data_IF_543344723328
#
_entry.id   IF_543344723328
#
_cell.length_a   1.000
_cell.length_b   1.000
_cell.length_c   1.000
_cell.angle_alpha   90.00
_cell.angle_beta   90.00
_cell.angle_gamma   90.00
#
_symmetry.space_group_name_H-M   'P 1'
#
loop_
_entity.id
_entity.type
_entity.pdbx_description
1 polymer ?
#
# COMPACT_ATOMS: atom_id res chain seq x y z
N UNK A 1 24.14 2.09 -2.56
CA UNK A 1 22.65 2.04 -2.76
C UNK A 1 22.36 1.47 -4.17
N UNK A 2 22.74 1.37 -5.00
CA UNK A 2 22.43 0.65 -6.37
C UNK A 2 22.78 -0.71 -6.56
N UNK A 3 23.01 -1.44 -5.58
CA UNK A 3 23.00 -2.84 -5.41
C UNK A 3 22.37 -3.01 -4.38
N UNK A 4 21.35 -2.48 -3.75
CA UNK A 4 20.31 -3.02 -2.75
C UNK A 4 18.70 -2.32 -3.45
N UNK A 5 18.89 -1.65 -4.62
CA UNK A 5 17.90 -1.20 -5.33
C UNK A 5 17.89 -2.61 -6.53
N UNK A 6 18.83 -2.71 -7.32
CA UNK A 6 18.60 -4.09 -8.24
C UNK A 6 18.60 -4.92 -7.26
N UNK A 7 18.72 -5.40 -6.26
CA UNK A 7 17.92 -6.68 -5.50
C UNK A 7 16.60 -6.52 -5.07
N UNK A 8 16.41 -5.21 -4.90
CA UNK A 8 14.56 -5.29 -3.95
C UNK A 8 13.93 -4.93 -5.42
N UNK A 9 14.25 -4.86 -6.56
CA UNK A 9 13.85 -4.99 -7.79
C UNK A 9 13.72 -6.18 -8.44
N UNK A 10 14.67 -7.45 -8.35
CA UNK A 10 14.84 -8.73 -8.40
C UNK A 10 13.99 -9.20 -7.72
N UNK A 11 13.37 -9.23 -6.46
CA UNK A 11 13.12 -10.00 -5.31
C UNK A 11 11.43 -9.56 -5.57
N UNK A 12 10.91 -8.29 -6.38
CA UNK A 12 9.46 -7.80 -7.28
C UNK A 12 9.02 -8.61 -7.81
N UNK A 13 10.22 -8.47 -9.08
CA UNK A 13 9.69 -9.26 -10.29
C UNK A 13 9.77 -11.20 -10.05
N UNK A 14 10.62 -11.76 -9.05
CA UNK A 14 10.71 -12.58 -8.42
C UNK A 14 9.04 -13.29 -7.87
N UNK A 15 8.54 -12.19 -7.14
CA UNK A 15 7.45 -12.23 -6.34
C UNK A 15 6.42 -11.95 -7.44
N UNK A 16 6.24 -11.25 -8.52
CA UNK A 16 5.59 -11.33 -9.98
C UNK A 16 5.46 -12.34 -10.58
N UNK A 17 6.45 -13.20 -10.78
CA UNK A 17 7.05 -14.64 -11.29
C UNK A 17 6.11 -15.91 -10.83
N UNK A 18 5.59 -15.61 -9.69
CA UNK A 18 5.48 -16.95 -9.04
C UNK A 18 3.59 -16.32 -8.47
N UNK A 19 3.07 -15.45 -9.06
CA UNK A 19 1.67 -15.42 -9.00
C UNK A 19 1.05 -16.20 -9.15
N UNK A 20 0.47 -16.70 -8.27
CA UNK A 20 -0.74 -17.95 -8.88
C UNK A 20 -1.83 -17.82 -8.23
N UNK A 21 -3.34 -17.77 -9.18
CA UNK A 21 -4.81 -17.87 -8.94
C UNK A 21 -5.70 -18.70 -8.68
N UNK A 22 -6.05 -19.95 -7.80
CA UNK A 22 -6.75 -20.86 -8.01
C UNK A 22 -7.84 -20.46 -7.91
N UNK A 23 -9.00 -20.21 -8.62
CA UNK A 23 -10.73 -20.70 -8.73
C UNK A 23 -10.69 -22.28 -7.96
N UNK A 24 -11.33 -22.04 -7.15
CA UNK A 24 -12.27 -22.68 -6.25
C UNK A 24 -13.38 -22.81 -6.86
N UNK A 25 -14.18 -23.79 -6.37
CA UNK A 25 -15.79 -24.10 -6.33
C UNK A 25 -16.33 -22.65 -5.24
N UNK A 26 -15.94 -22.71 -4.46
CA UNK A 26 -16.31 -21.64 -3.77
C UNK A 26 -15.54 -20.23 -2.80
N UNK A 27 -14.55 -20.50 -3.78
CA UNK A 27 -13.08 -19.40 -3.04
C UNK A 27 -12.00 -18.84 -3.97
N UNK A 28 -11.88 -18.21 -4.00
CA UNK A 28 -10.47 -17.57 -5.16
C UNK A 28 -9.47 -17.46 -4.30
N UNK A 29 -8.25 -17.76 -4.30
CA UNK A 29 -6.99 -17.94 -3.66
C UNK A 29 -6.28 -17.64 -4.19
N UNK A 30 -5.43 -16.75 -3.84
CA UNK A 30 -4.46 -15.64 -4.49
C UNK A 30 -3.00 -16.42 -3.76
N UNK A 31 -1.79 -16.82 -4.13
CA UNK A 31 -0.60 -17.30 -3.37
C UNK A 31 0.30 -16.21 -4.02
N UNK A 32 1.36 -15.99 -3.39
CA UNK A 32 2.58 -14.91 -4.13
C UNK A 32 3.68 -15.31 -3.08
N UNK A 33 5.14 -15.23 -4.12
CA UNK A 33 6.31 -15.74 -3.05
C UNK A 33 6.88 -14.84 -1.99
N UNK A 34 6.69 -14.91 -0.78
CA UNK A 34 6.75 -14.04 0.04
C UNK A 34 5.88 -12.52 0.66
N UNK A 35 4.81 -12.98 0.50
CA UNK A 35 3.41 -12.77 0.64
C UNK A 35 2.32 -13.60 1.13
N UNK A 36 1.47 -13.16 1.88
CA UNK A 36 0.81 -14.41 2.78
C UNK A 36 -0.72 -14.48 2.11
N UNK A 37 -0.74 -15.89 1.99
CA UNK A 37 -1.92 -16.37 1.10
C UNK A 37 -3.25 -15.99 0.93
N UNK A 38 -4.14 -15.04 0.33
CA UNK A 38 -5.07 -14.38 0.53
C UNK A 38 -6.08 -15.23 -0.33
N UNK A 39 -7.25 -15.45 0.70
CA UNK A 39 -8.24 -16.02 -0.10
C UNK A 39 -9.75 -15.18 0.32
N UNK A 40 -10.75 -15.26 -0.70
CA UNK A 40 -11.90 -14.94 -0.56
C UNK A 40 -12.70 -15.55 -0.84
N UNK A 41 -13.79 -16.06 -0.33
CA UNK A 41 -15.18 -16.67 -0.46
C UNK A 41 -16.03 -16.20 -1.83
N UNK A 42 -16.77 -16.68 -2.47
CA UNK A 42 -17.45 -15.97 -3.68
C UNK A 42 -18.45 -15.19 -3.52
N UNK A 43 -18.85 -15.91 -2.12
CA UNK A 43 -20.11 -15.41 -1.27
C UNK A 43 -19.82 -13.63 -0.79
N UNK A 44 -18.24 -13.27 -0.06
CA UNK A 44 -17.63 -12.38 0.22
C UNK A 44 -17.14 -11.10 -0.64
N UNK A 45 -17.15 -11.73 -2.27
CA UNK A 45 -17.16 -10.98 -3.21
C UNK A 45 -17.89 -9.81 -3.40
N UNK A 46 -17.79 -8.61 -3.18
CA UNK A 46 -18.14 -7.36 -3.30
C UNK A 46 -18.52 -6.72 -4.65
N UNK A 47 -17.45 -6.66 -5.12
CA UNK A 47 -17.17 -6.14 -6.68
C UNK A 47 -15.58 -6.83 -7.47
N UNK A 48 -15.86 -7.26 -8.65
CA UNK A 48 -15.08 -7.32 -9.57
C UNK A 48 -14.54 -6.42 -10.49
N UNK A 49 -13.42 -5.66 -10.56
CA UNK A 49 -13.31 -4.45 -11.08
C UNK A 49 -12.37 -4.80 -12.54
N UNK A 50 -12.33 -4.48 -13.74
CA UNK A 50 -11.60 -4.57 -14.43
C UNK A 50 -10.65 -3.45 -14.94
N UNK A 51 -10.04 -3.33 -15.09
CA UNK A 51 -9.00 -1.64 -15.02
C UNK A 51 -8.52 -1.78 -16.88
N UNK A 52 -7.99 -0.45 -17.06
CA UNK A 52 -7.75 -0.13 -18.46
C UNK A 52 -6.69 -1.30 -19.08
N UNK A 53 -5.76 -0.97 -17.74
CA UNK A 53 -4.37 -1.98 -18.25
C UNK A 53 -4.51 -3.20 -18.29
N UNK A 54 -5.81 -4.04 -18.32
CA UNK A 54 -6.35 -5.33 -18.71
C UNK A 54 -6.01 -6.18 -17.17
N UNK A 55 -5.74 -5.43 -15.63
CA UNK A 55 -5.71 -5.80 -14.75
C UNK A 55 -6.96 -5.88 -14.24
N UNK A 56 -7.42 -6.97 -13.06
CA UNK A 56 -8.63 -7.50 -12.41
C UNK A 56 -7.93 -7.08 -10.73
N UNK A 57 -9.44 -6.62 -10.30
CA UNK A 57 -9.12 -6.12 -8.90
C UNK A 57 -10.48 -6.64 -8.02
N UNK A 58 -10.04 -7.77 -7.22
CA UNK A 58 -11.63 -8.55 -6.93
C UNK A 58 -11.42 -7.91 -5.68
N UNK A 59 -12.78 -7.34 -5.07
CA UNK A 59 -12.79 -7.11 -3.97
C UNK A 59 -13.95 -7.72 -3.35
N UNK A 60 -13.27 -8.31 -1.54
CA UNK A 60 -13.81 -8.71 -0.79
C UNK A 60 -14.95 -7.54 -0.03
N UNK A 61 -15.87 -8.20 1.31
CA UNK A 61 -16.57 -7.03 1.87
C UNK A 61 -15.94 -6.29 2.61
N UNK A 62 -14.79 -6.68 2.76
CA UNK A 62 -13.85 -5.80 3.94
C UNK A 62 -12.43 -4.61 2.96
N UNK A 63 -12.74 -3.42 2.94
CA UNK A 63 -11.97 -2.80 2.49
C UNK A 63 -10.20 -3.33 2.26
N UNK A 64 -9.75 -4.13 2.99
CA UNK A 64 -8.22 -4.46 3.49
C UNK A 64 -8.90 -6.07 2.27
N UNK A 65 -9.36 -6.57 2.16
CA UNK A 65 -9.56 -7.60 1.21
C UNK A 65 -10.00 -7.61 -0.43
N UNK A 66 -9.06 -7.58 -0.81
CA UNK A 66 -8.58 -7.40 -1.83
C UNK A 66 -7.67 -8.17 -3.07
N UNK A 67 -7.71 -8.72 -3.85
CA UNK A 67 -6.76 -9.65 -5.01
C UNK A 67 -6.68 -8.77 -5.96
N UNK A 68 -5.62 -8.14 -6.42
CA UNK A 68 -5.04 -7.53 -8.01
C UNK A 68 -4.55 -8.55 -8.26
N UNK A 69 -5.33 -8.91 -9.70
CA UNK A 69 -4.56 -10.16 -10.85
C UNK A 69 -3.90 -8.96 -11.73
N UNK A 70 -2.63 -9.22 -12.17
CA UNK A 70 -1.89 -8.72 -13.11
C UNK A 70 -2.33 -8.85 -14.21
N UNK A 71 -2.01 -8.11 -15.43
CA UNK A 71 -2.96 -7.81 -16.71
C UNK A 71 -2.12 -9.28 -17.71
N UNK A 72 -0.56 -9.38 -16.85
CA UNK A 72 -0.26 -10.33 -18.22
C UNK A 72 -0.18 -11.61 -17.24
N UNK A 73 -1.06 -12.24 -16.73
CA UNK A 73 -1.25 -13.48 -16.74
C UNK A 73 -1.39 -14.52 -18.19
N UNK A 74 -1.29 -16.12 -17.93
CA UNK A 74 -1.47 -16.73 -18.90
C UNK A 74 -3.03 -16.98 -19.42
N UNK A 75 -3.90 -16.47 -20.20
CA UNK A 75 -5.09 -17.19 -20.79
C UNK A 75 -6.33 -15.96 -19.74
N UNK A 76 -5.42 -14.79 -19.66
CA UNK A 76 -6.25 -13.85 -19.42
C UNK A 76 -7.95 -13.61 -20.25
N UNK A 77 -8.21 -14.16 -21.59
CA UNK A 77 -9.59 -14.18 -21.57
C UNK A 77 -10.27 -15.31 -21.33
N UNK A 78 -9.63 -16.59 -20.94
CA UNK A 78 -10.40 -17.36 -20.02
C UNK A 78 -10.74 -16.93 -19.16
N UNK A 79 -9.83 -16.51 -17.96
CA UNK A 79 -10.23 -15.86 -16.48
C UNK A 79 -11.27 -14.76 -16.47
N UNK A 80 -11.07 -14.27 -17.85
CA UNK A 80 -12.17 -13.60 -17.79
C UNK A 80 -13.48 -13.42 -17.96
N UNK A 81 -13.20 -15.18 -18.63
CA UNK A 81 -15.17 -15.57 -18.65
C UNK A 81 -15.41 -16.28 -17.58
N UNK A 82 -14.27 -16.84 -16.72
CA UNK A 82 -14.43 -17.29 -15.82
C UNK A 82 -14.87 -16.69 -14.34
N UNK A 83 -14.35 -14.93 -13.94
CA UNK A 83 -15.18 -14.10 -13.14
C UNK A 83 -16.08 -13.63 -14.04
N UNK A 84 -16.67 -12.92 -15.26
CA UNK A 84 -17.95 -13.07 -15.51
C UNK A 84 -19.43 -13.63 -15.06
N UNK A 85 -18.54 -15.02 -15.23
CA UNK A 85 -19.51 -16.42 -14.72
C UNK A 85 -19.82 -16.19 -13.07
N UNK A 86 -18.46 -15.70 -12.23
CA UNK A 86 -19.17 -15.38 -11.05
C UNK A 86 -19.89 -14.11 -10.34
N UNK A 87 -19.13 -13.13 -11.05
CA UNK A 87 -20.07 -12.32 -10.82
C UNK A 87 -19.99 -10.53 -12.00
N UNK A 88 -20.78 -10.21 -12.02
CA UNK A 88 -21.15 -8.63 -13.00
C UNK A 88 -19.61 -8.24 -13.05
N UNK A 89 -18.34 -8.11 -14.14
CA UNK A 89 -17.16 -6.93 -14.16
C UNK A 89 -18.11 -6.06 -14.08
N UNK A 90 -17.35 -4.71 -13.30
CA UNK A 90 -17.43 -3.73 -13.51
C UNK A 90 -16.10 -2.99 -14.11
N UNK A 91 -16.80 -2.02 -15.26
CA UNK A 91 -15.07 -1.15 -15.88
C UNK A 91 -15.43 0.03 -15.20
N UNK A 92 -13.77 -0.28 -14.35
CA UNK A 92 -13.78 0.96 -13.30
C UNK A 92 -13.35 2.26 -14.29
N UNK A 93 -13.83 3.13 -14.62
CA UNK A 93 -13.66 5.23 -14.99
C UNK A 93 -12.71 4.96 -13.83
N UNK A 94 -10.91 5.00 -14.26
CA UNK A 94 -10.62 5.86 -13.05
C UNK A 94 -10.71 7.28 -12.96
N UNK A 95 -11.35 7.50 -12.11
CA UNK A 95 -11.41 9.20 -11.79
C UNK A 95 -10.28 10.18 -11.77
N UNK A 96 -9.05 9.59 -11.36
CA UNK A 96 -7.66 9.51 -10.72
C UNK A 96 -6.73 8.36 -10.48
N UNK A 97 -5.49 8.40 -11.34
CA UNK A 97 -4.60 7.98 -10.87
C UNK A 97 -3.94 8.08 -9.70
N UNK A 98 -4.35 6.67 -8.79
CA UNK A 98 -3.41 6.40 -7.52
C UNK A 98 -2.07 7.23 -6.76
N UNK A 99 -1.65 6.81 -7.95
CA UNK A 99 -0.10 7.33 -7.73
C UNK A 99 0.01 8.91 -7.84
N UNK A 100 -0.73 9.74 -8.10
CA UNK A 100 -0.94 11.34 -7.69
C UNK A 100 -1.32 11.55 -6.50
N UNK A 101 -1.95 10.99 -5.72
CA UNK A 101 -2.50 11.06 -4.83
C UNK A 101 -1.60 10.66 -3.94
N UNK A 102 -0.17 9.41 -4.29
CA UNK A 102 0.05 9.00 -3.12
C UNK A 102 1.81 9.84 -3.56
N UNK A 103 1.92 10.69 -4.47
CA UNK A 103 3.06 11.35 -4.90
C UNK A 103 2.75 12.91 -3.95
N UNK A 104 1.49 13.24 -4.21
CA UNK A 104 1.23 14.41 -3.38
C UNK A 104 1.17 14.47 -1.68
N UNK A 105 0.71 13.25 -1.42
CA UNK A 105 0.86 12.51 -0.25
C UNK A 105 2.22 12.97 0.62
N UNK A 106 3.53 12.02 -0.69
CA UNK A 106 5.10 12.38 0.24
C UNK A 106 4.97 13.08 0.00
N UNK A 107 5.22 14.61 -0.94
CA UNK A 107 5.68 15.63 -0.92
C UNK A 107 5.24 16.67 -0.16
N UNK A 108 4.21 16.41 0.50
CA UNK A 108 3.28 17.35 1.36
C UNK A 108 4.06 17.12 2.33
N UNK A 109 4.07 15.98 2.98
CA UNK A 109 5.39 15.23 4.21
C UNK A 109 7.04 16.19 4.11
N UNK A 110 7.52 15.44 2.99
CA UNK A 110 8.64 16.54 2.59
C UNK A 110 8.67 17.60 2.87
N UNK A 111 7.89 18.40 2.39
CA UNK A 111 7.42 19.99 2.34
C UNK A 111 7.42 19.97 3.99
N UNK A 112 6.62 19.54 4.73
CA UNK A 112 6.32 19.68 6.35
C UNK A 112 7.82 19.45 7.01
N UNK A 113 8.14 18.76 6.74
CA UNK A 113 9.94 18.26 7.20
C UNK A 113 10.56 19.45 6.94
N UNK A 114 10.28 19.93 5.82
CA UNK A 114 11.57 21.01 5.96
C UNK A 114 10.97 22.81 6.41
N UNK A 115 9.96 22.73 6.57
CA UNK A 115 9.23 23.91 7.57
C UNK A 115 9.54 23.80 8.79
N UNK A 116 9.43 21.85 9.36
CA UNK A 116 9.87 21.94 10.81
C UNK A 116 11.70 22.17 10.79
N UNK A 117 12.37 21.82 9.96
CA UNK A 117 14.17 22.40 9.93
C UNK A 117 14.19 23.60 9.55
N UNK A 118 13.68 24.50 9.03
CA UNK A 118 14.24 25.68 8.50
C UNK A 118 13.42 27.16 9.40
N UNK A 119 12.19 26.54 9.89
CA UNK A 119 11.52 27.45 10.20
C UNK A 119 11.97 28.08 11.56
N UNK A 120 11.95 29.43 11.98
CA UNK A 120 12.05 29.96 13.37
C UNK A 120 11.09 29.94 14.25
N UNK A 121 9.84 30.16 13.60
CA UNK A 121 8.26 30.19 14.54
C UNK A 121 7.97 29.04 15.01
N UNK A 122 7.83 29.52 16.55
CA UNK A 122 7.63 28.15 17.41
C UNK A 122 6.45 28.11 17.22
N UNK A 123 5.24 28.61 16.40
CA UNK A 123 3.94 28.30 16.20
C UNK A 123 3.86 27.15 15.02
N UNK A 124 4.51 27.49 13.93
CA UNK A 124 5.33 26.84 12.90
C UNK A 124 5.66 25.25 12.81
N UNK A 125 6.54 25.16 13.96
CA UNK A 125 7.49 24.07 14.12
C UNK A 125 6.33 23.48 14.93
N UNK A 126 5.24 23.52 15.80
CA UNK A 126 4.39 22.88 16.47
C UNK A 126 3.04 22.52 15.20
N UNK A 127 2.64 23.43 14.69
CA UNK A 127 2.02 22.90 13.17
C UNK A 127 2.26 22.04 12.68
N UNK A 128 3.57 21.98 12.00
CA UNK A 128 4.15 20.83 11.04
C UNK A 128 4.39 19.67 11.66
N UNK A 129 5.53 19.70 12.99
CA UNK A 129 5.79 18.54 14.00
C UNK A 129 4.09 17.74 13.67
N UNK A 130 3.08 18.56 14.34
CA UNK A 130 2.49 17.54 15.13
C UNK A 130 1.66 16.88 13.74
N UNK A 131 1.44 17.45 12.04
CA UNK A 131 0.94 17.27 11.39
C UNK A 131 1.90 16.10 10.56
N UNK A 132 3.47 15.91 10.87
CA UNK A 132 4.17 14.81 10.25
C UNK A 132 4.02 13.42 11.43
N UNK A 133 3.96 14.04 12.81
CA UNK A 133 3.24 12.86 13.49
C UNK A 133 2.32 12.30 13.45
N UNK A 134 1.21 12.93 13.11
CA UNK A 134 -0.35 12.41 13.35
C UNK A 134 -0.22 11.69 11.76
N UNK A 135 0.66 11.99 10.54
CA UNK A 135 0.95 11.46 9.23
C UNK A 135 1.71 10.20 9.51
N UNK A 136 2.66 10.00 10.44
CA UNK A 136 3.63 9.21 10.70
C UNK A 136 2.52 7.86 11.56
N UNK A 137 2.33 8.46 12.34
CA UNK A 137 1.26 7.39 13.30
C UNK A 137 -0.09 6.91 12.04
N UNK A 138 -0.73 7.36 11.90
CA UNK A 138 -1.67 6.94 10.89
C UNK A 138 -1.15 5.61 9.50
N UNK A 139 -0.16 6.36 8.71
CA UNK A 139 0.58 5.40 8.38
C UNK A 139 1.60 4.19 8.72
N UNK A 140 1.98 4.22 9.82
CA UNK A 140 1.91 3.06 11.28
C UNK A 140 1.22 2.32 11.10
N UNK A 141 -0.43 2.77 11.47
CA UNK A 141 -1.87 1.40 11.88
C UNK A 141 -2.08 1.09 10.95
N UNK A 142 -1.65 1.77 9.48
CA UNK A 142 -2.25 1.33 7.79
C UNK A 142 -1.62 0.10 7.53
N UNK A 143 -0.05 0.91 7.63
CA UNK A 143 0.53 -0.94 7.12
C UNK A 143 0.70 -1.68 8.30
N UNK A 144 0.62 -1.83 9.77
CA UNK A 144 0.17 -2.83 10.29
C UNK A 144 -0.57 -3.63 10.02
N UNK A 145 -1.97 -3.34 9.92
CA UNK A 145 -3.32 -3.46 9.74
C UNK A 145 -3.53 -4.69 8.27
N UNK A 146 -2.68 -3.82 7.32
CA UNK A 146 -2.71 -4.48 5.83
C UNK A 146 -2.43 -5.95 5.92
N UNK A 147 -3.35 -6.75 5.04
CA UNK A 147 -2.67 -8.00 5.35
C UNK A 147 -2.07 -8.07 3.52
N UNK A 148 -1.50 -7.00 2.85
CA UNK A 148 -0.51 -7.12 1.98
C UNK A 148 0.69 -6.86 1.81
N UNK A 149 1.32 -6.82 3.00
CA UNK A 149 2.67 -6.20 3.30
C UNK A 149 2.95 -7.37 3.89
N UNK A 150 4.30 -7.87 3.37
CA UNK A 150 5.39 -8.87 4.05
C UNK A 150 5.31 -8.86 6.04
N UNK A 151 5.46 -9.93 6.10
CA UNK A 151 5.33 -9.75 7.53
C UNK A 151 7.03 -9.40 7.96
N UNK A 152 7.92 -9.29 7.04
CA UNK A 152 9.75 -8.90 7.37
C UNK A 152 9.31 -7.19 7.04
N UNK A 153 8.60 -7.06 6.85
CA UNK A 153 8.03 -5.45 6.68
C UNK A 153 7.64 -4.89 8.14
N UNK A 154 6.89 -5.81 8.30
CA UNK A 154 5.99 -5.11 9.22
C UNK A 154 6.78 -5.45 11.06
N UNK A 155 7.97 -6.30 10.83
CA UNK A 155 8.84 -6.57 11.95
C UNK A 155 10.14 -5.31 11.91
N UNK A 156 10.15 -4.88 10.83
CA UNK A 156 10.93 -3.70 10.70
C UNK A 156 10.29 -2.39 11.30
N UNK A 157 9.05 -2.24 10.94
CA UNK A 157 8.34 -1.30 11.88
C UNK A 157 8.89 -0.45 13.22
N UNK A 158 9.44 -1.52 13.46
CA UNK A 158 10.12 -0.83 14.77
C UNK A 158 10.93 0.55 14.90
N UNK A 159 11.67 0.62 13.48
CA UNK A 159 12.67 1.63 13.08
C UNK A 159 11.45 3.00 12.95
N UNK A 160 10.12 2.94 12.63
CA UNK A 160 9.58 4.17 12.62
C UNK A 160 9.30 4.69 14.02
N UNK A 161 9.35 4.24 15.15
CA UNK A 161 9.77 4.64 16.65
C UNK A 161 10.62 5.54 17.12
N UNK A 162 11.55 5.24 16.20
CA UNK A 162 13.27 6.07 16.49
C UNK A 162 13.18 7.33 15.74
N UNK A 163 12.33 7.21 14.61
CA UNK A 163 12.28 8.45 13.81
C UNK A 163 11.10 9.43 14.22
N UNK A 164 10.20 8.50 14.87
CA UNK A 164 9.04 9.90 15.99
C UNK A 164 9.96 10.36 16.75
N UNK A 165 10.16 9.26 17.80
CA UNK A 165 10.91 10.09 18.89
C UNK A 165 12.08 11.07 18.69
N UNK A 166 12.60 11.08 17.23
CA UNK A 166 13.73 11.88 17.09
C UNK A 166 13.48 12.94 16.39
N UNK A 167 12.44 13.50 15.98
CA UNK A 167 11.18 14.06 15.13
C UNK A 167 10.85 14.95 16.92
N UNK A 168 10.23 14.21 17.71
CA UNK A 168 10.02 14.72 19.16
C UNK A 168 10.83 15.66 19.38
N UNK A 169 11.91 15.12 19.79
CA UNK A 169 13.42 15.70 20.75
C UNK A 169 13.62 17.30 19.61
N UNK A 170 13.63 17.16 18.45
CA UNK A 170 13.40 18.13 17.56
C UNK A 170 12.73 19.17 18.24
N UNK A 171 11.62 18.90 17.99
CA UNK A 171 10.43 19.87 18.06
C UNK A 171 10.50 20.47 19.53
N UNK A 172 10.76 19.63 20.67
CA UNK A 172 11.36 19.75 21.71
C UNK A 172 12.42 20.69 22.28
N UNK A 173 13.56 20.45 21.95
CA UNK A 173 14.88 21.27 21.25
C UNK A 173 14.54 22.73 20.91
N UNK A 174 13.71 22.63 19.72
CA UNK A 174 13.24 24.08 19.18
C UNK A 174 12.59 25.10 19.87
N UNK A 175 11.43 24.12 20.65
CA UNK A 175 10.67 25.12 21.44
C UNK A 175 11.20 25.63 22.84
N UNK A 176 12.13 25.32 23.67
CA UNK A 176 12.87 24.92 24.80
C UNK A 176 14.21 25.77 24.40
N UNK A 177 15.49 25.27 23.84
CA UNK A 177 16.40 25.43 23.28
C UNK A 177 16.70 27.05 22.38
N UNK A 178 15.80 27.47 22.34
CA UNK A 178 16.01 28.92 21.01
C UNK A 178 14.58 29.91 21.60
#
# INVERSE_FOLDING_TARGET
>A
MVFVFARTQRRQMDSLKTYELTLENTMIVREQFGLPTIIIDHRDISVIEKNRNGSFVIRGEQASEFIIVPPNMEESELLEKMLGDLHTIQKKEQKFPDGIISGITSLGVLILMALLYTSENKIVIGVSGALVLITMAFGFFYIRNSKHFDDSLKKNLWIVWIIIFSVLGFIYYKLTGT
#
